data_IF_855128980175
#
_entry.id   IF_855128980175
#
_cell.length_a   1.000
_cell.length_b   1.000
_cell.length_c   1.000
_cell.angle_alpha   90.00
_cell.angle_beta   90.00
_cell.angle_gamma   90.00
#
_symmetry.space_group_name_H-M   'P 1'
#
loop_
_entity.id
_entity.type
_entity.pdbx_description
1 polymer ?
#
# COMPACT_ATOMS: atom_id res chain seq x y z
N UNK A 1 10.10 11.87 -3.53
CA UNK A 1 9.89 12.34 -2.03
C UNK A 1 8.09 12.71 -2.13
N UNK A 2 7.48 12.22 -1.23
CA UNK A 2 6.16 12.59 -1.22
C UNK A 2 6.14 14.09 0.03
N UNK A 3 5.35 14.91 -0.59
CA UNK A 3 5.37 16.28 0.06
C UNK A 3 3.77 15.98 1.25
N UNK A 4 4.02 16.78 2.03
CA UNK A 4 2.77 16.97 2.90
C UNK A 4 1.70 16.99 2.56
N UNK A 5 1.38 17.80 1.49
CA UNK A 5 0.24 18.20 0.91
C UNK A 5 -0.12 16.79 -0.62
N UNK A 6 0.95 16.56 -0.45
CA UNK A 6 0.57 15.32 -1.67
C UNK A 6 -0.08 14.26 -1.05
N UNK A 7 0.27 13.69 0.46
CA UNK A 7 -0.84 13.20 1.49
C UNK A 7 -1.92 13.25 1.71
N UNK A 8 -2.67 14.59 1.39
CA UNK A 8 -3.84 14.87 1.34
C UNK A 8 -4.25 14.19 0.27
N UNK A 9 -5.33 12.97 1.84
CA UNK A 9 -6.24 12.10 1.36
C UNK A 9 -7.55 12.42 0.67
N UNK A 10 -7.72 12.07 -0.36
CA UNK A 10 -8.73 12.42 -1.31
C UNK A 10 -10.08 11.24 -1.90
N UNK A 11 -10.54 11.13 -0.45
CA UNK A 11 -11.49 9.67 -1.11
C UNK A 11 -10.78 8.64 -0.55
N UNK A 12 -9.66 8.61 0.34
CA UNK A 12 -8.84 7.32 0.94
C UNK A 12 -7.89 6.86 -0.60
N UNK A 13 -7.14 8.23 -1.27
CA UNK A 13 -6.19 8.33 -2.38
C UNK A 13 -5.50 9.20 -2.09
N UNK A 14 -4.22 9.31 -2.52
CA UNK A 14 -2.96 9.40 -2.46
C UNK A 14 -2.13 9.85 -3.26
N UNK A 15 -1.64 10.47 -3.91
CA UNK A 15 -1.07 10.84 -5.26
C UNK A 15 0.78 10.72 -4.96
N UNK A 16 1.78 10.01 -5.13
CA UNK A 16 3.09 10.16 -5.15
C UNK A 16 3.54 11.04 -6.20
N UNK A 17 4.72 11.60 -5.49
CA UNK A 17 5.07 12.63 -6.57
C UNK A 17 6.39 12.66 -6.31
N UNK A 18 7.55 12.83 -7.38
CA UNK A 18 8.73 13.13 -7.63
C UNK A 18 9.56 14.55 -7.28
N UNK A 19 10.84 14.43 -6.87
CA UNK A 19 11.00 15.98 -6.34
C UNK A 19 10.78 16.99 -7.64
N UNK A 20 10.51 16.75 -8.47
CA UNK A 20 9.94 17.73 -9.60
C UNK A 20 8.21 18.22 -9.69
N UNK A 21 7.59 17.31 -8.58
CA UNK A 21 6.17 17.79 -8.86
C UNK A 21 5.14 16.17 -9.70
N UNK A 22 5.89 16.01 -10.53
CA UNK A 22 5.33 14.63 -11.69
C UNK A 22 4.95 13.32 -10.63
N UNK A 23 3.61 13.45 -11.23
CA UNK A 23 3.35 12.55 -10.46
C UNK A 23 3.48 10.95 -11.21
N UNK A 24 3.93 10.11 -10.00
CA UNK A 24 4.97 8.37 -10.43
C UNK A 24 3.40 7.74 -9.59
N UNK A 25 2.59 7.56 -8.90
CA UNK A 25 2.03 6.58 -8.89
C UNK A 25 0.62 7.26 -7.92
N UNK A 26 0.21 6.39 -7.22
CA UNK A 26 -0.88 6.45 -6.13
C UNK A 26 -0.95 5.50 -5.14
N UNK A 27 -1.41 5.74 -4.12
CA UNK A 27 -1.59 5.23 -3.06
C UNK A 27 -2.42 4.90 -2.59
N UNK A 28 -3.59 4.37 -1.91
CA UNK A 28 -5.10 3.89 -1.83
C UNK A 28 -5.03 3.17 -0.19
N UNK A 29 -6.16 4.12 0.43
CA UNK A 29 -6.68 3.91 1.62
C UNK A 29 -7.74 3.32 1.56
N UNK A 30 -8.41 2.39 2.22
CA UNK A 30 -9.26 1.81 1.98
C UNK A 30 -10.12 1.00 3.11
N UNK A 31 -11.15 0.41 2.97
CA UNK A 31 -12.23 -0.38 4.16
C UNK A 31 -11.13 0.11 5.59
N UNK A 32 -11.47 1.34 5.36
CA UNK A 32 -11.43 2.20 6.41
C UNK A 32 -12.07 1.55 7.67
N UNK A 33 -11.40 1.34 8.75
CA UNK A 33 -12.81 0.61 9.58
C UNK A 33 -12.12 1.01 11.18
N UNK A 34 -12.60 2.63 11.48
CA UNK A 34 -12.06 3.32 12.95
C UNK A 34 -12.66 2.92 14.07
N UNK A 35 -13.67 1.82 14.31
CA UNK A 35 -13.66 1.60 15.41
C UNK A 35 -13.12 0.31 15.61
N UNK A 36 -12.09 -0.67 15.01
CA UNK A 36 -11.28 -1.14 14.83
C UNK A 36 -9.84 -0.61 14.67
N UNK A 37 -9.71 0.03 14.10
CA UNK A 37 -8.42 0.68 14.04
C UNK A 37 -7.73 -0.30 13.09
N UNK A 38 -8.36 0.00 11.97
CA UNK A 38 -7.41 -0.83 10.58
C UNK A 38 -7.98 -0.16 9.42
N UNK A 39 -7.20 -0.29 8.54
CA UNK A 39 -7.36 0.69 6.81
C UNK A 39 -6.58 -0.40 6.06
N UNK A 40 -6.93 -0.78 4.99
CA UNK A 40 -6.19 -1.44 3.56
C UNK A 40 -5.19 -0.62 2.81
N UNK A 41 -4.25 -0.89 2.70
CA UNK A 41 -3.17 0.06 1.55
C UNK A 41 -3.32 -0.84 0.02
N UNK A 42 -3.66 0.05 -0.66
CA UNK A 42 -2.63 -0.45 -2.03
C UNK A 42 -1.98 0.48 -2.32
N UNK A 43 -1.14 0.19 -3.59
CA UNK A 43 0.09 0.96 -4.46
C UNK A 43 0.09 0.94 -5.93
N UNK A 44 -0.15 1.70 -6.12
CA UNK A 44 0.52 1.64 -8.04
C UNK A 44 1.25 2.50 -8.49
N UNK A 45 2.86 2.09 -8.76
CA UNK A 45 3.60 3.29 -9.79
C UNK A 45 3.34 3.08 -11.27
N UNK A 46 2.70 3.81 -11.61
CA UNK A 46 1.99 4.01 -12.90
C UNK A 46 3.46 3.91 -13.95
N UNK A 47 4.75 4.74 -13.82
CA UNK A 47 5.28 4.78 -14.63
C UNK A 47 6.18 3.29 -14.58
N UNK A 48 6.61 2.81 -15.46
CA UNK A 48 7.51 1.59 -15.01
C UNK A 48 9.00 1.86 -15.36
N UNK A 49 9.44 3.31 -15.64
CA UNK A 49 10.62 3.97 -15.87
C UNK A 49 10.84 4.46 -13.93
N UNK A 50 9.90 4.38 -13.25
CA UNK A 50 9.96 5.01 -12.12
C UNK A 50 9.81 4.16 -10.99
N UNK A 51 9.92 3.03 -11.22
CA UNK A 51 10.02 1.51 -10.38
C UNK A 51 11.24 1.09 -9.84
N UNK A 52 11.48 0.72 -9.08
CA UNK A 52 12.74 0.54 -8.52
C UNK A 52 13.78 1.77 -8.06
N UNK A 53 13.14 3.17 -8.03
CA UNK A 53 13.46 4.19 -7.50
C UNK A 53 12.93 4.78 -6.33
N UNK A 54 12.96 3.85 -5.44
CA UNK A 54 12.01 3.94 -4.24
C UNK A 54 11.26 4.84 -3.71
N UNK A 55 10.29 5.43 -4.60
CA UNK A 55 9.20 6.10 -4.67
C UNK A 55 8.22 5.13 -3.67
N UNK A 56 7.78 4.23 -4.06
CA UNK A 56 6.41 3.16 -3.49
C UNK A 56 7.17 2.78 -2.26
N UNK A 57 8.29 2.58 -1.82
CA UNK A 57 8.68 2.46 -0.37
C UNK A 57 8.97 3.39 0.32
N UNK A 58 9.10 4.77 0.07
CA UNK A 58 9.46 5.92 0.42
C UNK A 58 7.87 6.50 0.76
N UNK A 59 7.27 6.49 -0.08
CA UNK A 59 5.42 6.41 -0.17
C UNK A 59 4.74 6.36 0.79
N UNK A 60 4.72 4.81 0.96
CA UNK A 60 4.24 3.69 1.85
C UNK A 60 4.97 3.96 3.57
N UNK A 61 6.18 3.83 3.31
CA UNK A 61 6.46 4.34 4.39
C UNK A 61 6.12 5.73 5.22
N UNK A 62 5.76 6.76 4.61
CA UNK A 62 5.14 7.99 4.90
C UNK A 62 3.75 7.89 5.11
N UNK A 63 3.01 6.61 4.50
CA UNK A 63 1.70 6.69 4.88
C UNK A 63 1.31 6.10 5.80
N UNK A 64 2.11 5.11 6.07
CA UNK A 64 2.26 3.70 7.61
C UNK A 64 2.38 4.96 8.39
N UNK A 65 3.30 5.67 7.87
CA UNK A 65 3.51 6.66 9.63
C UNK A 65 2.45 7.82 9.88
N UNK A 66 1.41 7.93 8.64
CA UNK A 66 0.54 8.84 9.26
C UNK A 66 -0.66 8.48 9.66
N UNK A 67 -1.26 6.87 9.15
CA UNK A 67 -2.50 6.16 9.57
C UNK A 67 -1.98 5.64 11.04
N UNK A 68 -0.63 5.69 11.68
CA UNK A 68 -0.67 5.44 13.11
C UNK A 68 -0.58 6.60 13.35
N UNK A 69 -0.36 7.55 13.47
CA UNK A 69 -0.02 9.00 14.21
C UNK A 69 -0.96 9.88 14.36
N UNK A 70 -1.48 10.17 13.32
CA UNK A 70 -2.95 11.01 12.49
C UNK A 70 -3.88 10.35 12.68
N UNK A 71 -3.86 8.91 12.27
CA UNK A 71 -5.42 8.38 12.20
C UNK A 71 -5.63 7.49 13.19
N UNK A 72 -4.24 7.41 14.36
CA UNK A 72 -4.61 6.59 15.46
C UNK A 72 -5.19 5.02 14.97
N UNK A 73 -4.63 4.44 13.43
CA UNK A 73 -4.69 3.08 13.29
C UNK A 73 -3.45 2.09 14.53
N UNK A 74 -4.48 1.14 14.59
CA UNK A 74 -3.80 0.17 15.53
C UNK A 74 -3.16 -0.30 14.49
N UNK A 75 -3.69 -0.88 12.98
CA UNK A 75 -3.05 -1.65 11.97
C UNK A 75 -3.58 -0.95 10.76
N UNK A 76 -2.58 -1.44 9.36
CA UNK A 76 -2.96 -1.52 8.19
C UNK A 76 -2.20 -2.70 7.89
N UNK A 77 -3.05 -3.20 6.29
CA UNK A 77 -3.01 -4.38 5.88
C UNK A 77 -3.03 -4.55 4.30
N UNK A 78 -2.39 -5.26 3.48
CA UNK A 78 -2.50 -5.22 2.01
C UNK A 78 -2.71 -6.80 2.09
N UNK A 79 -3.39 -6.76 0.37
CA UNK A 79 -4.24 -8.03 0.03
C UNK A 79 -2.79 -8.04 -1.30
N UNK A 80 -2.91 -8.67 -1.42
CA UNK A 80 -1.71 -9.17 -2.87
C UNK A 80 -1.69 -9.78 -3.85
N UNK A 81 -2.34 -10.10 -4.97
CA UNK A 81 -2.43 -11.23 -5.74
C UNK A 81 -0.91 -12.19 -5.89
N UNK A 82 -0.88 -12.87 -5.56
CA UNK A 82 0.13 -14.38 -6.01
C UNK A 82 0.64 -13.86 -7.39
N UNK A 83 2.14 -13.86 -7.32
CA UNK A 83 3.02 -12.95 -8.48
C UNK A 83 3.24 -12.26 -8.61
N UNK A 84 2.84 -11.27 -7.48
CA UNK A 84 2.85 -9.56 -7.07
C UNK A 84 4.11 -9.48 -6.64
N UNK A 85 5.19 -9.94 -7.33
CA UNK A 85 6.61 -10.26 -6.44
C UNK A 85 7.18 -8.90 -6.06
N UNK A 86 6.85 -8.07 -7.13
CA UNK A 86 7.19 -6.58 -6.31
C UNK A 86 6.53 -5.54 -5.52
N UNK A 87 5.21 -6.07 -5.24
CA UNK A 87 4.05 -5.99 -4.30
C UNK A 87 4.86 -6.47 -3.03
N UNK A 88 4.70 -8.42 -2.93
CA UNK A 88 5.37 -8.96 -1.89
C UNK A 88 6.56 -8.39 -1.29
N UNK A 89 7.73 -7.71 -2.38
CA UNK A 89 8.83 -7.23 -1.91
C UNK A 89 8.75 -5.99 -1.25
N UNK A 90 7.97 -5.20 -1.71
CA UNK A 90 8.01 -4.09 -1.20
C UNK A 90 7.38 -4.17 0.30
N UNK A 91 6.00 -4.92 0.80
CA UNK A 91 5.77 -4.53 1.68
C UNK A 91 6.15 -5.77 2.73
N UNK A 92 6.92 -6.20 1.92
CA UNK A 92 7.79 -7.31 3.55
C UNK A 92 9.13 -6.71 3.69
N UNK A 93 9.80 -5.75 2.87
CA UNK A 93 10.76 -4.85 2.95
C UNK A 93 10.75 -4.01 4.18
N UNK A 94 9.34 -3.14 4.39
CA UNK A 94 8.58 -2.45 5.26
C UNK A 94 8.34 -2.80 6.59
N UNK A 95 8.12 -4.36 6.67
CA UNK A 95 7.83 -5.00 7.89
C UNK A 95 6.26 -5.49 7.79
N UNK A 96 5.89 -5.81 6.90
CA UNK A 96 4.64 -6.52 6.61
C UNK A 96 4.87 -7.80 6.94
N UNK A 97 3.91 -8.51 7.54
CA UNK A 97 3.98 -10.14 7.78
C UNK A 97 2.89 -10.54 6.91
N UNK A 98 3.24 -11.74 6.38
CA UNK A 98 2.34 -12.34 6.07
C UNK A 98 1.39 -13.64 6.96
N UNK A 99 0.29 -13.33 6.34
CA UNK A 99 -0.72 -13.83 7.79
C UNK A 99 -1.54 -14.86 7.36
N UNK A 100 -2.29 -14.58 6.33
CA UNK A 100 -3.11 -15.83 5.69
C UNK A 100 -3.35 -15.56 3.82
N UNK A 101 -4.01 -16.80 3.53
CA UNK A 101 -3.72 -16.71 2.13
C UNK A 101 -5.57 -17.67 1.68
N UNK A 102 -5.86 -16.19 0.97
CA UNK A 102 -7.14 -16.72 0.67
C UNK A 102 -7.35 -17.66 -0.93
N UNK A 103 -7.78 -18.48 -0.92
CA UNK A 103 -7.58 -18.82 -1.96
C UNK A 103 -8.39 -19.07 -3.33
N UNK A 104 -8.20 -19.22 -4.83
CA UNK A 104 -9.24 -18.78 -5.51
C UNK A 104 -9.95 -17.42 -5.47
N UNK A 105 -9.24 -16.82 -5.13
CA UNK A 105 -9.83 -15.17 -4.65
C UNK A 105 -10.32 -14.43 -5.82
N UNK A 106 -9.02 -13.81 -6.95
CA UNK A 106 -9.55 -13.44 -8.16
C UNK A 106 -9.00 -14.09 -9.25
N UNK A 107 -9.96 -13.89 -10.20
CA UNK A 107 -9.99 -14.28 -11.88
C UNK A 107 -9.15 -13.56 -13.10
N UNK A 108 -8.73 -14.12 -13.57
CA UNK A 108 -7.44 -13.19 -14.24
C UNK A 108 -6.39 -13.78 -14.97
N UNK A 109 -6.35 -13.94 -16.42
CA UNK A 109 -5.48 -13.72 -17.20
C UNK A 109 -5.97 -16.12 -17.50
N UNK A 110 -7.22 -16.12 -17.55
CA UNK A 110 -7.74 -17.82 -17.53
C UNK A 110 -7.89 -18.61 -16.46
N UNK A 111 -7.65 -18.01 -15.11
CA UNK A 111 -7.48 -18.79 -14.07
C UNK A 111 -7.86 -18.34 -12.69
N UNK A 112 -7.85 -18.70 -11.87
CA UNK A 112 -7.99 -18.07 -10.18
C UNK A 112 -6.70 -17.86 -9.53
N UNK A 113 -6.65 -16.99 -9.36
CA UNK A 113 -5.42 -16.94 -8.67
C UNK A 113 -5.86 -16.55 -6.68
N UNK A 114 -4.60 -17.11 -5.99
CA UNK A 114 -4.75 -16.44 -4.43
C UNK A 114 -4.05 -15.26 -4.25
N UNK A 115 -4.92 -14.75 -3.19
CA UNK A 115 -4.80 -13.37 -2.57
C UNK A 115 -3.83 -13.38 -1.58
N UNK A 116 -2.66 -12.85 -0.97
CA UNK A 116 -1.88 -13.21 -0.12
C UNK A 116 -2.36 -11.99 1.40
N UNK A 117 -2.84 -12.11 2.27
CA UNK A 117 -2.96 -11.08 3.54
C UNK A 117 -1.57 -10.62 4.15
N UNK A 118 -1.15 -9.69 3.74
CA UNK A 118 -0.29 -9.09 4.79
C UNK A 118 -0.40 -8.00 5.53
N UNK A 119 -0.30 -8.12 6.96
CA UNK A 119 0.09 -6.88 8.11
C UNK A 119 0.72 -6.00 8.65
N UNK A 120 0.98 -4.96 9.10
CA UNK A 120 1.82 -4.55 9.84
C UNK A 120 0.85 -3.83 11.16
N UNK A 121 1.35 -4.32 12.10
CA UNK A 121 0.87 -3.48 13.48
C UNK A 121 1.66 -2.75 14.20
N UNK A 122 0.86 -1.44 14.40
CA UNK A 122 1.62 -0.05 15.20
C UNK A 122 2.13 -1.07 16.78
N UNK A 123 3.07 -1.18 16.82
CA UNK A 123 3.72 -1.72 18.72
C UNK A 123 4.11 -0.59 19.35
#
# INVERSE_FOLDING_TARGET
QMQQRELAIKEQQAVICDLQDNEVGLIDIFDFEPKDRRAALGILIADPSERGKGYGAEALKLLCNYCFTHLAMHQVYANITEGNETSVKLFENLGFQRVGIKKDWTYSEGGFKDEILYQLINK
#
